data_IF_831035435972
#
_entry.id   IF_831035435972
#
_cell.length_a   1.000
_cell.length_b   1.000
_cell.length_c   1.000
_cell.angle_alpha   90.00
_cell.angle_beta   90.00
_cell.angle_gamma   90.00
#
_symmetry.space_group_name_H-M   'P 1'
#
loop_
_entity.id
_entity.type
_entity.pdbx_description
1 polymer ?
#
# COMPACT_ATOMS: atom_id res chain seq x y z
N UNK A 1 9.75 -2.70 -3.50
CA UNK A 1 10.96 -2.45 -3.56
C UNK A 1 11.80 -3.21 -3.69
N UNK A 2 12.75 -3.33 -4.31
CA UNK A 2 13.38 -4.68 -5.03
C UNK A 2 15.02 -4.67 -4.13
N UNK A 3 15.15 -3.58 -3.16
CA UNK A 3 16.27 -3.67 -2.45
C UNK A 3 16.18 -3.42 -0.74
N UNK A 4 16.93 -4.24 -0.04
CA UNK A 4 16.89 -4.16 1.38
C UNK A 4 17.79 -3.53 1.65
N UNK A 5 16.96 -3.15 3.12
CA UNK A 5 17.51 -2.00 3.84
C UNK A 5 16.60 -2.45 5.09
N UNK A 6 16.94 -2.29 6.19
CA UNK A 6 16.63 -2.41 7.47
C UNK A 6 15.45 -1.27 7.85
N UNK A 7 15.72 -0.39 7.24
CA UNK A 7 14.62 1.01 7.56
C UNK A 7 14.62 2.08 6.22
N UNK A 8 13.57 2.88 5.95
CA UNK A 8 13.95 3.36 4.34
C UNK A 8 15.20 4.70 4.72
N UNK A 9 15.43 5.41 6.23
CA UNK A 9 16.39 6.28 6.73
C UNK A 9 17.76 5.58 6.12
N UNK A 10 17.85 3.97 6.32
CA UNK A 10 19.54 3.30 6.05
C UNK A 10 19.63 3.05 4.46
N UNK A 11 18.56 3.21 3.60
CA UNK A 11 18.48 2.85 2.44
C UNK A 11 19.49 3.57 1.87
N UNK A 12 20.54 2.53 1.14
CA UNK A 12 21.47 3.58 0.31
C UNK A 12 20.98 4.23 -1.17
N UNK A 13 21.44 5.22 -1.49
CA UNK A 13 21.18 5.95 -2.67
C UNK A 13 19.40 6.42 -2.73
N UNK A 14 18.79 6.21 -1.87
CA UNK A 14 17.17 6.49 -1.40
C UNK A 14 16.32 6.87 -2.97
N UNK A 15 16.92 8.33 -3.13
CA UNK A 15 16.50 8.61 -4.22
C UNK A 15 16.02 8.21 -5.53
N UNK A 16 17.69 7.49 -6.22
CA UNK A 16 17.61 6.47 -7.27
C UNK A 16 17.14 5.33 -7.45
N UNK A 17 17.24 4.65 -5.78
CA UNK A 17 16.58 2.94 -5.60
C UNK A 17 15.11 3.71 -5.55
N UNK A 18 14.25 4.45 -5.26
CA UNK A 18 13.06 5.02 -5.68
C UNK A 18 12.76 5.46 -6.87
N UNK A 19 13.22 6.11 -7.28
CA UNK A 19 13.04 6.31 -9.27
C UNK A 19 13.20 4.91 -10.00
N UNK A 20 13.93 3.70 -9.53
CA UNK A 20 14.09 2.93 -10.38
C UNK A 20 13.17 1.96 -10.02
N UNK A 21 12.99 1.67 -8.32
CA UNK A 21 11.43 1.21 -8.19
C UNK A 21 10.11 1.57 -8.79
N UNK A 22 9.86 3.19 -9.19
CA UNK A 22 8.93 3.45 -9.96
C UNK A 22 8.91 3.13 -10.86
N UNK A 23 10.18 3.00 -12.17
CA UNK A 23 10.40 2.73 -13.04
C UNK A 23 9.65 1.10 -13.11
N UNK A 24 10.58 0.45 -12.35
CA UNK A 24 10.00 -1.28 -12.57
C UNK A 24 8.59 -1.21 -12.07
N UNK A 25 7.85 -0.69 -11.01
CA UNK A 25 6.61 -0.64 -11.00
C UNK A 25 5.76 -0.53 -11.88
N UNK A 26 5.80 0.77 -12.49
CA UNK A 26 5.23 1.09 -13.71
C UNK A 26 5.11 0.10 -14.70
N UNK A 27 6.07 -0.39 -15.49
CA UNK A 27 6.43 -1.35 -16.22
C UNK A 27 5.26 -2.67 -16.15
N UNK A 28 5.45 -2.92 -14.49
CA UNK A 28 4.90 -4.27 -14.43
C UNK A 28 2.92 -3.73 -14.13
N UNK A 29 2.91 -2.64 -13.63
CA UNK A 29 1.37 -2.84 -13.24
C UNK A 29 0.62 -2.12 -15.14
N UNK A 30 1.61 -1.49 -15.92
CA UNK A 30 0.97 -1.65 -16.87
C UNK A 30 0.77 -2.61 -17.65
N UNK A 31 1.62 -3.58 -18.10
CA UNK A 31 1.80 -4.89 -18.26
C UNK A 31 0.35 -5.93 -17.48
N UNK A 32 0.52 -6.01 -16.33
CA UNK A 32 -0.32 -6.86 -15.75
C UNK A 32 -2.12 -6.50 -15.66
N UNK A 33 -2.02 -5.35 -15.36
CA UNK A 33 -3.31 -4.43 -15.00
C UNK A 33 -3.81 -4.56 -13.87
N UNK A 34 -3.36 -4.68 -13.22
CA UNK A 34 -4.25 -5.31 -11.96
C UNK A 34 -5.34 -4.52 -11.33
N UNK A 35 -6.27 -4.99 -10.71
CA UNK A 35 -7.76 -4.52 -10.31
C UNK A 35 -7.79 -3.86 -8.84
N UNK A 36 -6.60 -4.81 -7.94
CA UNK A 36 -6.27 -4.34 -6.85
C UNK A 36 -4.58 -4.64 -6.64
N UNK A 37 -4.50 -3.59 -6.14
CA UNK A 37 -2.70 -3.22 -5.71
C UNK A 37 -3.00 -3.34 -3.77
N UNK A 38 -1.46 -4.01 -3.36
CA UNK A 38 -1.90 -4.29 -2.35
C UNK A 38 -0.21 -3.69 -1.89
N UNK A 39 -0.36 -2.76 -0.64
CA UNK A 39 1.17 -2.15 -0.54
C UNK A 39 1.24 -2.51 1.07
N UNK A 40 2.95 -2.20 1.85
CA UNK A 40 2.96 -2.48 3.08
C UNK A 40 3.97 -1.54 2.90
N UNK A 41 3.73 -0.61 4.19
CA UNK A 41 4.42 0.73 4.40
C UNK A 41 3.55 2.20 4.06
N UNK A 42 2.42 1.82 4.59
CA UNK A 42 1.51 3.36 4.19
C UNK A 42 2.08 4.40 4.22
N UNK A 43 3.28 5.21 4.52
CA UNK A 43 3.82 6.74 4.66
C UNK A 43 4.66 6.75 3.27
N UNK A 44 5.42 5.81 2.66
CA UNK A 44 6.66 5.98 1.98
C UNK A 44 6.61 5.36 0.90
N UNK A 45 5.21 4.62 0.45
CA UNK A 45 4.99 4.15 -0.79
C UNK A 45 3.67 4.98 -1.53
N UNK A 46 3.01 5.58 -0.78
CA UNK A 46 2.42 6.06 -1.16
C UNK A 46 2.37 7.09 -2.26
N UNK A 47 2.94 7.98 -1.97
CA UNK A 47 3.87 9.30 -3.11
C UNK A 47 4.26 8.63 -4.71
N UNK A 48 4.82 7.41 -4.53
CA UNK A 48 5.45 7.01 -5.62
C UNK A 48 4.43 5.87 -6.44
N UNK A 49 3.54 5.63 -5.79
CA UNK A 49 2.48 4.64 -6.43
C UNK A 49 1.23 5.92 -6.96
N UNK A 50 0.89 6.71 -6.21
CA UNK A 50 0.30 7.89 -7.11
C UNK A 50 0.97 8.58 -8.04
N UNK A 51 2.47 8.72 -8.25
CA UNK A 51 3.05 8.97 -9.69
C UNK A 51 3.04 7.66 -10.59
N UNK A 52 2.57 6.71 -10.30
CA UNK A 52 2.49 5.48 -11.19
C UNK A 52 0.52 5.77 -12.12
N UNK A 53 -0.15 5.46 -10.66
CA UNK A 53 -1.87 5.36 -11.10
C UNK A 53 -2.36 6.64 -11.10
N UNK A 54 -1.40 8.20 -11.33
CA UNK A 54 -2.40 9.03 -11.13
C UNK A 54 -3.06 9.64 -10.07
N UNK A 55 -4.06 10.57 -9.82
CA UNK A 55 -4.55 10.66 -8.96
C UNK A 55 -5.66 10.40 -8.53
N UNK A 56 -6.39 9.21 -7.26
CA UNK A 56 -7.35 8.89 -6.56
C UNK A 56 -8.43 9.31 -6.81
N UNK A 57 -9.80 8.79 -7.35
CA UNK A 57 -11.16 9.59 -6.99
C UNK A 57 -11.62 9.86 -6.01
N UNK A 58 -11.60 8.71 -4.86
CA UNK A 58 -11.67 8.60 -3.36
C UNK A 58 -10.60 8.01 -3.17
N UNK A 59 -10.08 8.22 -1.47
CA UNK A 59 -9.13 7.69 -0.82
C UNK A 59 -9.92 7.99 0.96
N UNK A 60 -9.84 7.14 1.00
CA UNK A 60 -10.42 6.28 2.56
C UNK A 60 -9.25 5.82 3.47
N UNK A 61 -9.55 6.55 4.86
CA UNK A 61 -8.44 5.39 5.68
C UNK A 61 -10.13 5.06 6.56
N UNK A 62 -9.20 3.37 7.31
CA UNK A 62 -9.53 2.79 7.97
C UNK A 62 -8.47 1.88 9.15
N UNK A 63 -9.33 2.26 10.29
CA UNK A 63 -8.43 1.15 11.40
C UNK A 63 -7.80 0.06 11.42
N UNK A 64 -7.13 -0.59 11.82
CA UNK A 64 -6.40 -1.28 11.52
C UNK A 64 -7.20 -2.30 13.11
N UNK A 65 -7.65 -1.79 13.75
CA UNK A 65 -7.88 -2.70 15.36
C UNK A 65 -6.64 -2.44 16.39
N UNK A 66 -5.53 -1.54 15.82
CA UNK A 66 -4.15 -1.66 16.57
C UNK A 66 -3.54 -0.08 16.92
N UNK A 67 -4.45 0.75 17.94
CA UNK A 67 -4.22 2.03 18.63
C UNK A 67 -4.67 2.53 17.55
N UNK A 68 -3.72 4.20 17.10
CA UNK A 68 -3.93 4.99 16.27
C UNK A 68 -3.41 4.25 14.94
N UNK A 69 -3.09 3.05 14.53
CA UNK A 69 -2.73 2.67 13.19
C UNK A 69 -3.43 2.17 12.04
N UNK A 70 -3.76 2.74 11.14
CA UNK A 70 -4.43 2.59 10.09
C UNK A 70 -3.80 2.17 8.68
N UNK A 71 -4.91 1.64 8.06
CA UNK A 71 -4.98 1.20 6.32
C UNK A 71 -5.78 2.21 5.28
N UNK A 72 -5.04 2.58 4.57
CA UNK A 72 -5.82 3.61 3.59
C UNK A 72 -6.28 2.91 1.91
N UNK A 73 -6.97 2.72 1.80
CA UNK A 73 -7.72 2.44 0.44
C UNK A 73 -7.81 4.26 -0.56
N UNK A 74 -6.73 3.65 -1.74
CA UNK A 74 -6.97 4.71 -3.01
C UNK A 74 -7.98 4.26 -4.20
N UNK A 75 -8.85 4.72 -4.55
CA UNK A 75 -9.55 4.17 -5.46
C UNK A 75 -9.36 4.96 -6.85
N UNK A 76 -9.01 4.19 -7.88
CA UNK A 76 -8.74 4.79 -9.20
C UNK A 76 -9.72 4.02 -10.32
N UNK A 77 -9.62 5.13 -11.32
CA UNK A 77 -10.42 4.40 -12.28
C UNK A 77 -10.21 3.22 -13.27
N UNK A 78 -8.83 2.42 -12.66
CA UNK A 78 -8.74 0.93 -13.49
C UNK A 78 -8.25 0.27 -12.06
N UNK A 79 -7.99 0.48 -10.87
CA UNK A 79 -7.81 -0.37 -9.67
C UNK A 79 -8.20 0.73 -8.37
N UNK A 80 -8.10 -0.62 -7.24
CA UNK A 80 -7.90 -0.22 -6.02
C UNK A 80 -6.36 -0.28 -5.42
N UNK A 81 -5.83 0.90 -4.47
CA UNK A 81 -4.76 0.50 -4.03
C UNK A 81 -4.76 0.58 -2.51
N UNK A 82 -5.03 -0.92 -1.71
CA UNK A 82 -4.60 -0.97 -0.33
C UNK A 82 -3.17 -0.82 0.30
N UNK A 83 -3.03 0.23 1.00
CA UNK A 83 -2.01 0.57 1.66
C UNK A 83 -2.00 0.36 2.77
N UNK A 84 -1.51 -1.29 3.36
CA UNK A 84 -1.50 -1.94 5.17
C UNK A 84 -1.05 -1.01 5.71
N UNK A 85 -0.14 -0.87 7.07
CA UNK A 85 0.78 -0.67 7.94
C UNK A 85 1.94 -1.75 7.61
N UNK A 86 3.16 -1.62 7.79
CA UNK A 86 4.05 -2.26 8.08
C UNK A 86 4.00 -3.82 8.50
N UNK A 87 3.94 -5.04 8.24
CA UNK A 87 3.42 -5.76 8.79
C UNK A 87 4.50 -6.67 9.58
N UNK A 88 5.30 -6.32 9.38
CA UNK A 88 6.39 -6.76 10.40
C UNK A 88 6.37 -6.52 12.08
N UNK A 89 5.94 -5.03 11.83
CA UNK A 89 6.12 -4.37 13.22
C UNK A 89 4.42 -4.09 14.07
N UNK A 90 3.62 -4.43 12.90
CA UNK A 90 2.10 -4.45 13.46
C UNK A 90 1.55 -5.98 12.56
N UNK A 91 1.96 -6.75 13.64
CA UNK A 91 0.68 -8.13 13.14
C UNK A 91 -0.85 -8.03 13.43
N UNK A 92 -1.22 -6.96 12.47
CA UNK A 92 -2.35 -7.15 12.44
C UNK A 92 -3.08 -7.99 11.62
N UNK A 93 -2.69 -9.18 11.09
CA UNK A 93 -2.84 -9.96 10.21
C UNK A 93 -3.37 -11.49 11.16
N UNK A 94 -4.34 -12.18 11.44
CA UNK A 94 -3.99 -13.02 12.22
C UNK A 94 -4.86 -13.08 13.47
N UNK A 95 -5.06 -11.80 14.20
CA UNK A 95 -4.80 -11.12 15.19
C UNK A 95 -6.35 -11.10 15.23
N UNK A 96 -6.66 -11.71 16.45
CA UNK A 96 -8.18 -11.57 16.90
C UNK A 96 -8.73 -10.31 16.84
N UNK A 97 -8.29 -9.17 17.64
CA UNK A 97 -8.56 -7.88 17.88
C UNK A 97 -8.67 -6.51 16.34
N UNK A 98 -8.13 -7.43 15.47
CA UNK A 98 -7.74 -6.32 14.16
C UNK A 98 -8.54 -7.34 13.39
N UNK A 99 -8.71 -8.63 13.31
CA UNK A 99 -9.97 -9.12 12.69
C UNK A 99 -11.31 -8.95 12.19
N UNK A 100 -11.77 -7.97 12.86
CA UNK A 100 -13.50 -7.51 12.30
C UNK A 100 -13.33 -6.23 11.46
N UNK A 101 -12.10 -5.66 11.67
CA UNK A 101 -11.08 -4.31 10.83
C UNK A 101 -10.96 -4.48 9.93
N UNK A 102 -10.24 -5.58 9.74
CA UNK A 102 -9.17 -6.63 8.89
C UNK A 102 -10.57 -7.12 7.55
N UNK A 103 -11.61 -7.36 8.41
CA UNK A 103 -12.75 -8.21 7.35
C UNK A 103 -13.40 -6.90 6.56
N UNK A 104 -14.02 -6.11 7.47
CA UNK A 104 -13.97 -4.38 6.68
C UNK A 104 -13.34 -4.34 5.70
N UNK A 105 -12.37 -3.84 6.32
CA UNK A 105 -11.24 -3.46 4.69
C UNK A 105 -11.23 -4.31 3.35
N UNK A 106 -11.37 -5.97 3.71
CA UNK A 106 -11.23 -6.78 2.57
C UNK A 106 -12.52 -6.72 1.84
N UNK A 107 -13.67 -6.52 2.34
CA UNK A 107 -15.38 -6.65 1.78
C UNK A 107 -15.43 -4.74 1.49
N UNK A 108 -14.66 -3.84 1.42
CA UNK A 108 -14.62 -2.63 0.57
C UNK A 108 -13.48 -2.67 -0.49
N UNK A 109 -12.58 -3.78 -0.45
CA UNK A 109 -11.32 -3.74 -1.98
C UNK A 109 -12.37 -4.69 -2.88
N UNK A 110 -13.19 -5.66 -2.25
CA UNK A 110 -13.99 -6.44 -3.15
C UNK A 110 -15.19 -5.85 -3.62
N UNK A 111 -15.87 -5.08 -2.59
CA UNK A 111 -17.23 -4.34 -3.50
C UNK A 111 -17.07 -3.98 -4.89
N UNK A 112 -17.62 -4.59 -6.37
CA UNK A 112 -17.63 -3.77 -7.31
C UNK A 112 -18.27 -2.80 -7.55
#
# INVERSE_FOLDING_TARGET
MPFRSPSWSELPRQGESLEFGIQLWREVINCVKPNIIVAMGKSELRSPLIKILGKPKASETHSVGWGNISASLDIFASCKLLSLPHLSRFKIMGRPQSQTCINTIVSRVHSV
#
